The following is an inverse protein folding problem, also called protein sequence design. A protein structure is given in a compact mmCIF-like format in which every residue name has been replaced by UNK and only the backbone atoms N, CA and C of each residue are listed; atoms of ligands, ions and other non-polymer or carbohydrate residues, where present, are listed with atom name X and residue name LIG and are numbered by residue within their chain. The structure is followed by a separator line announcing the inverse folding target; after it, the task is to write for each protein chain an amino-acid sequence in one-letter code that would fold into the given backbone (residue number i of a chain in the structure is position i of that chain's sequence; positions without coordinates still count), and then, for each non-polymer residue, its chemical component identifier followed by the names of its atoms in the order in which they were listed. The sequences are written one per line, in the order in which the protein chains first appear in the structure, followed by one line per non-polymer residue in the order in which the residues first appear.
data_IF_932305990384
#
_entry.id   IF_932305990384
#
_cell.length_a   1.000
_cell.length_b   1.000
_cell.length_c   1.000
_cell.angle_alpha   90.00
_cell.angle_beta   90.00
_cell.angle_gamma   90.00
#
_symmetry.space_group_name_H-M   'P 1'
#
loop_
_entity.id
_entity.type
_entity.pdbx_description
1 polymer ?
#
# COMPACT_ATOMS: atom_id res chain seq x y z
N UNK A 1 -18.97 11.74 -1.97
CA UNK A 1 -18.00 12.44 -0.60
C UNK A 1 -17.13 10.54 0.22
N UNK A 2 -16.06 10.84 -0.23
CA UNK A 2 -15.20 9.75 1.02
C UNK A 2 -15.90 10.09 2.50
N UNK A 3 -16.38 8.86 3.03
CA UNK A 3 -16.67 9.53 4.02
C UNK A 3 -15.09 9.04 4.98
N UNK A 4 -14.62 10.16 5.69
CA UNK A 4 -13.32 10.15 5.78
C UNK A 4 -12.98 9.88 7.23
N UNK A 5 -14.47 9.07 7.82
CA UNK A 5 -14.57 8.67 9.67
C UNK A 5 -13.89 7.14 9.30
N UNK A 6 -14.08 6.57 8.38
CA UNK A 6 -13.48 4.92 8.36
C UNK A 6 -12.20 4.44 9.03
N UNK A 7 -10.56 5.37 8.41
CA UNK A 7 -9.64 5.66 8.92
C UNK A 7 -9.47 5.94 10.33
N UNK A 8 -10.55 6.75 10.79
CA UNK A 8 -10.28 7.01 12.04
C UNK A 8 -10.95 5.78 13.37
N UNK A 9 -11.44 5.02 12.93
CA UNK A 9 -12.21 4.04 13.44
C UNK A 9 -11.17 2.66 13.74
N UNK A 10 -10.43 2.19 12.92
CA UNK A 10 -9.24 1.40 12.99
C UNK A 10 -8.47 1.90 14.13
N UNK A 11 -8.29 1.38 15.44
CA UNK A 11 -6.82 1.34 16.88
C UNK A 11 -5.94 0.87 16.37
N UNK A 12 -5.11 2.10 16.00
CA UNK A 12 -3.66 2.15 15.64
C UNK A 12 -2.87 3.21 16.21
N UNK A 13 -3.35 4.48 16.67
CA UNK A 13 -3.01 5.74 17.69
C UNK A 13 -4.05 6.69 17.62
N UNK A 14 -4.54 7.10 18.67
CA UNK A 14 -5.32 8.55 18.77
C UNK A 14 -4.42 9.50 18.19
N UNK A 15 -3.41 9.87 17.50
CA UNK A 15 -2.65 10.63 17.65
C UNK A 15 -2.14 10.44 15.93
N UNK A 16 -2.88 10.28 15.22
CA UNK A 16 -1.90 9.94 13.56
C UNK A 16 -0.88 11.01 13.12
N UNK A 17 0.55 10.37 12.60
CA UNK A 17 1.12 11.68 11.60
C UNK A 17 0.82 11.83 10.55
N UNK A 18 1.50 12.61 10.09
CA UNK A 18 0.75 12.99 8.10
C UNK A 18 0.81 11.72 7.74
N UNK A 19 1.60 11.01 7.70
CA UNK A 19 2.03 9.71 6.51
C UNK A 19 0.72 8.82 6.93
N UNK A 20 0.84 8.54 8.46
CA UNK A 20 -0.07 7.74 8.53
C UNK A 20 -1.82 8.34 8.26
N UNK A 21 -1.96 9.41 8.42
CA UNK A 21 -3.29 10.03 7.67
C UNK A 21 -3.32 10.00 6.49
N UNK A 22 -2.31 9.94 5.83
CA UNK A 22 -2.41 10.07 3.84
C UNK A 22 -2.61 8.54 3.35
N UNK A 23 -1.80 7.49 4.21
CA UNK A 23 -2.27 6.36 3.91
C UNK A 23 -3.34 5.72 3.49
N UNK A 24 -4.15 6.37 5.18
CA UNK A 24 -5.56 6.07 5.34
C UNK A 24 -6.26 6.62 4.88
N UNK A 25 -6.66 7.90 4.29
CA UNK A 25 -7.03 8.44 3.19
C UNK A 25 -7.27 7.91 1.97
N UNK A 26 -5.93 7.52 1.47
CA UNK A 26 -5.67 6.51 0.26
C UNK A 26 -6.33 5.24 0.45
N UNK A 27 -6.12 4.38 1.86
CA UNK A 27 -6.95 2.96 1.87
C UNK A 27 -8.56 3.20 2.17
N UNK A 28 -8.80 4.24 2.80
CA UNK A 28 -10.30 4.41 2.67
C UNK A 28 -11.28 4.62 1.16
N UNK A 29 -10.13 5.12 -0.10
CA UNK A 29 -10.43 5.24 -0.88
C UNK A 29 -10.50 4.23 -2.04
N UNK A 30 -9.44 3.16 -1.89
CA UNK A 30 -9.34 1.52 -2.27
C UNK A 30 -9.32 0.99 -1.01
N UNK A 31 -11.01 0.41 -1.08
CA UNK A 31 -11.16 -0.31 0.00
C UNK A 31 -10.67 -2.26 -0.19
N UNK A 32 -10.46 -2.23 -1.91
CA UNK A 32 -10.33 -3.58 -1.85
C UNK A 32 -9.04 -3.56 -2.44
N UNK A 33 -8.43 -4.72 -2.38
CA UNK A 33 -6.58 -5.23 -2.57
C UNK A 33 -6.54 -4.87 -4.68
N UNK A 34 -5.60 -4.04 -4.84
CA UNK A 34 -5.72 -3.76 -6.31
C UNK A 34 -5.00 -5.06 -6.98
N UNK A 35 -4.20 -5.68 -6.30
CA UNK A 35 -3.15 -7.01 -6.70
C UNK A 35 -4.26 -8.14 -7.21
N UNK A 36 -4.94 -8.68 -6.12
CA UNK A 36 -5.63 -9.81 -5.78
C UNK A 36 -7.65 -9.43 -6.27
N UNK A 37 -7.91 -7.92 -6.16
CA UNK A 37 -9.16 -7.95 -6.69
C UNK A 37 -10.44 -8.45 -5.67
N UNK A 38 -10.08 -9.21 -4.73
CA UNK A 38 -11.12 -9.95 -3.59
C UNK A 38 -10.39 -9.76 -2.19
N UNK A 39 -9.43 -8.98 -1.63
CA UNK A 39 -9.72 -8.79 -0.66
C UNK A 39 -9.29 -7.56 0.20
N UNK A 40 -9.79 -7.27 1.49
CA UNK A 40 -9.95 -5.99 1.58
C UNK A 40 -8.20 -5.43 1.43
N UNK A 41 -8.44 -3.91 1.19
CA UNK A 41 -6.88 -3.49 1.71
C UNK A 41 -6.80 -2.67 3.13
N UNK A 42 -5.05 -3.30 3.08
CA UNK A 42 -4.73 -3.23 4.55
C UNK A 42 -3.74 -2.37 4.29
N UNK A 43 -2.84 -2.61 3.35
CA UNK A 43 -1.67 -1.57 3.40
C UNK A 43 -1.52 -0.48 1.90
N UNK A 44 -1.13 1.17 2.08
CA UNK A 44 -0.81 1.34 1.10
C UNK A 44 0.34 1.54 0.51
N UNK A 45 0.59 0.64 -0.67
CA UNK A 45 1.82 0.56 -1.32
C UNK A 45 2.52 1.81 -2.49
N UNK A 46 3.38 1.98 -2.54
CA UNK A 46 4.18 3.20 -3.16
C UNK A 46 4.81 2.12 -4.19
N UNK A 47 4.94 2.52 -5.76
CA UNK A 47 5.49 1.74 -6.81
C UNK A 47 6.56 2.63 -6.99
N UNK A 48 6.80 3.83 -6.41
CA UNK A 48 7.93 4.84 -6.67
C UNK A 48 8.99 4.59 -5.59
N UNK A 49 10.27 4.06 -5.75
CA UNK A 49 11.23 4.23 -4.82
C UNK A 49 11.09 5.39 -3.46
N UNK A 50 11.81 5.22 -2.49
CA UNK A 50 11.83 6.62 -1.42
C UNK A 50 12.77 7.54 -1.84
N UNK A 51 12.21 8.70 -1.43
CA UNK A 51 12.85 10.27 -2.25
C UNK A 51 12.26 10.79 -3.58
N UNK A 52 11.61 9.67 -4.30
CA UNK A 52 11.33 10.50 -5.31
C UNK A 52 9.83 11.35 -5.29
N UNK A 53 10.32 12.67 -5.72
CA UNK A 53 9.09 13.53 -5.86
C UNK A 53 7.50 13.43 -5.87
N UNK A 54 7.34 12.71 -6.72
CA UNK A 54 5.65 11.68 -6.96
C UNK A 54 5.33 10.63 -6.36
N UNK A 55 5.94 10.26 -5.12
CA UNK A 55 6.55 8.96 -4.36
C UNK A 55 4.90 9.04 -4.03
N UNK A 56 4.50 9.96 -3.40
CA UNK A 56 3.49 9.95 -2.55
C UNK A 56 1.64 10.85 -3.54
N UNK A 57 1.50 10.36 -5.01
CA UNK A 57 0.71 11.03 -5.70
C UNK A 57 0.04 9.07 -5.56
N UNK A 58 -0.98 9.46 -5.61
CA UNK A 58 -2.16 8.62 -5.96
C UNK A 58 -2.05 7.50 -7.23
N UNK A 59 -2.02 8.22 -8.16
CA UNK A 59 -1.62 7.39 -9.13
C UNK A 59 -0.42 5.95 -9.07
N UNK A 60 0.39 6.81 -8.21
CA UNK A 60 1.62 5.71 -8.46
C UNK A 60 1.66 5.01 -6.54
N UNK A 61 0.37 4.81 -6.26
CA UNK A 61 0.32 4.09 -4.96
C UNK A 61 -0.78 3.08 -5.37
N UNK A 62 -0.56 1.51 -4.60
CA UNK A 62 -1.72 0.82 -4.71
C UNK A 62 -2.27 0.65 -3.19
N UNK A 63 -3.45 0.02 -2.98
CA UNK A 63 -4.06 -0.53 -1.73
C UNK A 63 -4.02 -2.30 -1.54
N UNK A 64 -3.55 -2.37 -1.20
CA UNK A 64 -3.03 -4.15 -1.20
C UNK A 64 -3.64 -4.71 0.01
N UNK A 65 -3.64 -5.91 -0.01
CA UNK A 65 -4.05 -6.86 1.35
C UNK A 65 -2.71 -7.24 1.38
N UNK A 66 -2.47 -7.71 2.53
CA UNK A 66 -1.03 -8.18 3.29
C UNK A 66 -0.01 -9.16 2.46
N UNK A 67 -0.82 -10.02 1.87
CA UNK A 67 -0.23 -10.95 1.24
C UNK A 67 0.37 -10.24 -0.40
N UNK A 68 -0.53 -10.03 -1.23
CA UNK A 68 -0.49 -9.16 -2.04
C UNK A 68 1.29 -8.22 -2.04
N UNK A 69 1.57 -7.74 -0.86
CA UNK A 69 1.63 -6.23 -0.25
C UNK A 69 3.33 -6.91 0.00
N UNK A 70 3.66 -8.27 0.34
CA UNK A 70 4.55 -8.77 0.93
C UNK A 70 5.11 -9.17 -0.43
N UNK A 71 4.28 -10.10 -1.23
CA UNK A 71 4.86 -10.70 -2.69
C UNK A 71 5.30 -9.36 -3.61
N UNK A 72 4.65 -8.33 -3.84
CA UNK A 72 5.48 -6.83 -4.38
C UNK A 72 7.14 -6.62 -3.63
N UNK A 73 6.84 -7.13 -2.52
CA UNK A 73 8.82 -7.01 -1.88
C UNK A 73 9.56 -7.84 -1.72
N UNK A 74 8.77 -9.25 -2.48
CA UNK A 74 9.62 -10.44 -2.77
C UNK A 74 10.72 -10.13 -3.82
N UNK A 75 11.66 -10.17 -3.07
CA UNK A 75 13.06 -10.53 -4.23
C UNK A 75 12.85 -11.19 -5.04
N UNK A 76 13.04 -11.00 -6.49
CA UNK A 76 12.92 -12.07 -7.40
C UNK A 76 14.04 -13.00 -7.01
N UNK A 77 13.86 -14.56 -7.55
CA UNK A 77 14.59 -15.57 -7.43
C UNK A 77 15.95 -15.30 -8.19
N UNK A 78 16.90 -14.94 -7.40
CA UNK A 78 18.34 -15.05 -8.22
C UNK A 78 18.29 -16.04 -9.58
N UNK A 79 17.98 -15.66 -10.66
CA UNK A 79 18.23 -16.39 -11.90
C UNK A 79 19.37 -17.47 -12.06
N UNK A 80 19.38 -18.70 -11.21
CA UNK A 80 20.66 -19.72 -11.01
C UNK A 80 21.12 -19.68 -12.56
N UNK A 81 22.55 -19.06 -12.94
CA UNK A 81 23.13 -19.52 -14.63
C UNK A 81 23.40 -20.36 -14.38
N UNK A 82 22.97 -21.83 -15.07
CA UNK A 82 22.99 -22.51 -15.80
C UNK A 82 24.52 -22.64 -15.62
N UNK A 83 25.17 -23.68 -14.62
CA UNK A 83 26.94 -23.47 -14.82
C UNK A 83 27.04 -24.73 -15.70
N UNK A 84 28.49 -24.01 -16.89
CA UNK A 84 28.73 -24.92 -17.92
C UNK A 84 29.17 -26.55 -17.45
#
# INVERSE_FOLDING_TARGET
MSNTRAWRAKPRTSKPNSRQKRNGLFLDSHPICQGCGHNPSKEAHHDLPHGHPDRDDWRYMRGLCVDCHTDVHRPLPAIVKPQP
#
